data_IF_541423625075
#
_entry.id   IF_541423625075
#
_cell.length_a   1.000
_cell.length_b   1.000
_cell.length_c   1.000
_cell.angle_alpha   90.00
_cell.angle_beta   90.00
_cell.angle_gamma   90.00
#
_symmetry.space_group_name_H-M   'P 1'
#
loop_
_entity.id
_entity.type
_entity.pdbx_description
1 polymer ?
#
# COMPACT_ATOMS: atom_id res chain seq x y z
N UNK A 1 -14.00 -1.83 -14.47
CA UNK A 1 -13.45 -0.73 -15.52
C UNK A 1 -14.22 0.24 -16.00
N UNK A 2 -15.65 0.34 -16.04
CA UNK A 2 -16.48 1.62 -16.49
C UNK A 2 -16.27 2.81 -15.27
N UNK A 3 -15.43 2.58 -13.99
CA UNK A 3 -15.28 3.57 -13.36
C UNK A 3 -14.04 4.45 -13.87
N UNK A 4 -13.18 3.47 -14.03
CA UNK A 4 -11.83 4.28 -14.81
C UNK A 4 -11.74 4.76 -15.29
N UNK A 5 -12.72 4.20 -17.05
CA UNK A 5 -12.68 4.86 -18.32
C UNK A 5 -13.59 6.38 -17.74
N UNK A 6 -14.41 6.55 -16.64
CA UNK A 6 -14.94 7.75 -16.39
C UNK A 6 -13.92 8.96 -15.90
N UNK A 7 -13.09 8.03 -15.03
CA UNK A 7 -12.43 8.89 -14.53
C UNK A 7 -10.96 9.49 -15.51
N UNK A 8 -10.50 8.95 -16.69
CA UNK A 8 -9.69 9.13 -17.90
C UNK A 8 -10.48 10.06 -18.48
N UNK A 9 -11.49 9.81 -18.78
CA UNK A 9 -12.69 10.75 -19.94
C UNK A 9 -12.42 12.34 -19.50
N UNK A 10 -13.38 12.28 -17.87
CA UNK A 10 -13.20 13.39 -17.11
C UNK A 10 -11.75 13.96 -16.92
N UNK A 11 -11.03 13.31 -17.09
CA UNK A 11 -9.22 13.76 -17.18
C UNK A 11 -9.03 14.49 -18.58
N UNK A 12 -9.40 13.69 -19.55
CA UNK A 12 -9.50 14.01 -21.06
C UNK A 12 -9.97 15.51 -21.33
N UNK A 13 -11.26 15.72 -20.80
CA UNK A 13 -12.24 16.89 -20.84
C UNK A 13 -11.24 18.10 -19.86
N UNK A 14 -10.96 17.98 -19.17
CA UNK A 14 -10.20 18.97 -18.14
C UNK A 14 -8.75 19.39 -19.02
N UNK A 15 -8.00 18.31 -19.29
CA UNK A 15 -7.03 18.70 -20.40
C UNK A 15 -7.33 19.28 -21.41
N UNK A 16 -8.17 19.20 -22.26
CA UNK A 16 -9.36 19.85 -23.25
C UNK A 16 -9.83 21.76 -22.58
N UNK A 17 -9.84 21.66 -21.99
CA UNK A 17 -10.68 23.10 -21.58
C UNK A 17 -10.07 24.23 -21.12
N UNK A 18 -8.52 23.45 -20.95
CA UNK A 18 -7.04 24.57 -20.30
C UNK A 18 -6.76 24.67 -21.04
N UNK A 19 -6.50 24.13 -22.61
CA UNK A 19 -6.00 24.63 -23.84
C UNK A 19 -6.13 26.21 -24.18
N UNK A 20 -5.09 26.84 -23.67
CA UNK A 20 -4.34 27.82 -24.61
C UNK A 20 -4.16 29.43 -23.69
N UNK A 21 -3.33 28.90 -23.00
CA UNK A 21 -1.93 30.21 -23.40
C UNK A 21 -0.89 29.56 -22.36
N UNK A 22 0.22 28.89 -23.11
CA UNK A 22 1.31 28.68 -22.36
C UNK A 22 1.30 27.08 -21.22
N UNK A 23 1.31 26.02 -22.10
CA UNK A 23 1.72 25.07 -21.36
C UNK A 23 2.57 24.90 -20.40
N UNK A 24 2.29 25.30 -18.78
CA UNK A 24 3.68 24.74 -17.79
C UNK A 24 3.57 23.43 -17.82
N UNK A 25 4.91 22.99 -19.00
CA UNK A 25 4.65 21.58 -18.39
C UNK A 25 5.86 21.62 -17.58
N UNK A 26 6.08 20.81 -16.38
CA UNK A 26 7.54 20.16 -15.90
C UNK A 26 7.05 18.81 -15.03
N UNK A 27 8.61 18.32 -14.89
CA UNK A 27 8.19 16.92 -14.07
C UNK A 27 9.63 16.93 -13.20
N UNK A 28 9.21 15.71 -12.74
CA UNK A 28 10.42 15.46 -12.09
C UNK A 28 10.68 13.72 -12.09
N UNK A 29 11.97 13.04 -11.68
CA UNK A 29 11.97 11.74 -11.54
C UNK A 29 13.45 11.61 -10.67
N UNK A 30 12.94 10.26 -9.62
CA UNK A 30 13.60 10.41 -8.50
C UNK A 30 13.76 9.66 -7.56
N UNK A 31 14.62 9.10 -6.54
CA UNK A 31 14.56 8.31 -5.39
C UNK A 31 14.90 8.89 -4.29
N UNK A 32 14.04 8.18 -3.05
CA UNK A 32 13.63 8.46 -2.21
C UNK A 32 13.37 7.59 -1.28
N UNK A 33 13.08 8.12 0.08
CA UNK A 33 12.40 7.20 0.92
C UNK A 33 11.01 7.21 1.31
N UNK A 34 10.48 6.24 1.80
CA UNK A 34 8.86 6.06 1.65
C UNK A 34 8.61 5.36 3.04
N UNK A 35 8.30 5.71 3.96
CA UNK A 35 7.65 5.19 5.69
C UNK A 35 5.97 5.27 5.02
N UNK A 36 5.27 4.25 5.08
CA UNK A 36 3.99 3.38 5.54
C UNK A 36 3.88 2.76 6.28
N UNK A 37 2.58 3.73 6.84
CA UNK A 37 2.04 3.37 8.17
C UNK A 37 0.54 2.80 8.11
N UNK A 38 -0.32 1.36 7.71
CA UNK A 38 -1.40 0.68 7.76
C UNK A 38 -1.82 0.15 9.28
N UNK A 39 -3.22 1.22 9.87
CA UNK A 39 -3.62 -0.06 10.61
C UNK A 39 -5.05 -0.62 10.29
N UNK A 40 -5.60 -1.71 10.92
CA UNK A 40 -6.42 -2.22 10.17
C UNK A 40 -7.24 -2.34 11.62
N UNK A 41 -8.10 -2.45 11.79
CA UNK A 41 -9.09 -2.42 13.41
C UNK A 41 -10.42 -3.40 12.59
N UNK A 42 -10.02 -4.42 13.22
CA UNK A 42 -11.58 -5.80 12.97
C UNK A 42 -12.48 -5.44 14.04
N UNK A 43 -13.93 -5.80 13.98
CA UNK A 43 -14.90 -6.19 14.49
C UNK A 43 -14.90 -7.21 15.49
N UNK A 44 -15.70 -7.10 16.71
CA UNK A 44 -15.91 -8.64 17.82
C UNK A 44 -16.24 -9.67 17.37
N UNK A 45 -16.67 -9.63 15.65
CA UNK A 45 -17.00 -10.95 15.26
C UNK A 45 -15.90 -11.97 14.91
N UNK A 46 -14.57 -11.04 15.02
CA UNK A 46 -13.47 -11.36 14.44
C UNK A 46 -12.68 -12.29 15.80
N UNK A 47 -13.42 -11.81 17.04
CA UNK A 47 -12.81 -12.71 18.08
C UNK A 47 -13.57 -13.95 18.32
N UNK A 48 -14.55 -14.57 17.77
CA UNK A 48 -15.64 -15.88 17.70
C UNK A 48 -14.95 -16.65 16.80
N UNK A 49 -14.51 -15.78 15.52
CA UNK A 49 -14.12 -16.54 14.32
C UNK A 49 -12.92 -17.06 14.11
N UNK A 50 -11.87 -16.48 14.80
CA UNK A 50 -10.77 -16.44 15.24
C UNK A 50 -10.48 -17.45 16.55
N UNK A 51 -11.59 -17.08 17.29
CA UNK A 51 -10.63 -17.90 18.30
C UNK A 51 -11.59 -19.28 17.94
N UNK A 52 -12.47 -19.79 17.41
CA UNK A 52 -12.61 -21.04 16.46
C UNK A 52 -11.90 -21.93 15.83
N UNK A 53 -11.36 -20.42 15.13
CA UNK A 53 -10.32 -21.43 13.86
C UNK A 53 -8.40 -21.68 14.37
N UNK A 54 -8.49 -20.56 14.97
CA UNK A 54 -7.10 -20.20 15.24
C UNK A 54 -6.58 -20.99 17.36
N UNK A 55 -7.73 -21.25 17.68
CA UNK A 55 -7.72 -21.76 19.26
C UNK A 55 -7.99 -23.54 18.76
N UNK A 56 -8.63 -23.59 17.79
CA UNK A 56 -8.06 -24.97 17.32
C UNK A 56 -6.85 -25.33 16.68
N UNK A 57 -6.22 -24.47 16.31
CA UNK A 57 -4.68 -24.60 16.36
C UNK A 57 -3.59 -24.35 16.95
N UNK A 58 -4.21 -23.02 17.51
CA UNK A 58 -3.02 -22.89 18.79
C UNK A 58 -3.05 -23.39 20.51
N UNK A 59 -4.26 -24.34 20.76
CA UNK A 59 -4.62 -24.96 21.83
C UNK A 59 -4.94 -23.74 22.82
N UNK A 60 -5.77 -24.11 23.95
CA UNK A 60 -6.61 -23.34 24.29
C UNK A 60 -5.63 -22.57 25.64
N UNK A 61 -5.74 -21.29 25.46
CA UNK A 61 -5.04 -19.86 26.35
C UNK A 61 -5.47 -18.45 25.19
N UNK A 62 -6.32 -17.87 26.34
CA UNK A 62 -6.62 -16.84 26.39
C UNK A 62 -6.69 -16.21 25.18
N UNK A 63 -7.21 -15.60 24.35
CA UNK A 63 -7.43 -14.50 23.39
C UNK A 63 -8.32 -13.83 23.92
N UNK A 64 -7.99 -13.22 24.85
CA UNK A 64 -8.86 -12.02 25.03
C UNK A 64 -8.58 -10.53 24.52
N UNK A 65 -9.03 -10.79 23.01
CA UNK A 65 -8.38 -9.48 22.55
C UNK A 65 -9.32 -8.13 22.64
N UNK A 66 -9.15 -6.89 23.43
CA UNK A 66 -10.35 -5.87 23.65
C UNK A 66 -10.78 -5.19 22.24
N UNK A 67 -9.57 -5.64 20.98
CA UNK A 67 -9.94 -4.68 19.94
C UNK A 67 -9.08 -4.91 18.45
N UNK A 68 -9.14 -6.75 18.14
CA UNK A 68 -7.94 -7.05 17.01
C UNK A 68 -7.90 -6.03 16.55
N UNK A 69 -6.51 -5.76 16.96
CA UNK A 69 -5.50 -4.85 15.58
C UNK A 69 -4.75 -5.34 14.85
N UNK A 70 -4.24 -4.73 13.25
CA UNK A 70 -3.05 -5.29 13.00
C UNK A 70 -2.42 -3.84 12.23
N UNK A 71 -1.14 -3.64 12.34
CA UNK A 71 -0.69 -3.04 12.11
C UNK A 71 0.82 -3.24 11.54
N UNK A 72 0.74 -2.55 10.05
CA UNK A 72 1.78 -2.92 8.64
C UNK A 72 2.53 -1.37 9.31
N UNK A 73 3.81 -1.21 9.24
CA UNK A 73 4.59 -0.36 9.06
C UNK A 73 6.00 -0.69 8.43
N UNK A 74 6.41 0.19 7.26
CA UNK A 74 7.49 -0.17 6.89
C UNK A 74 8.42 0.71 6.25
N UNK A 75 9.61 0.99 6.31
CA UNK A 75 10.07 2.01 5.57
C UNK A 75 10.88 1.44 3.84
N UNK A 76 10.10 2.00 2.86
CA UNK A 76 10.88 1.65 1.63
C UNK A 76 12.08 2.57 0.99
N UNK A 77 12.52 1.69 0.06
CA UNK A 77 13.11 2.66 -0.79
C UNK A 77 12.17 3.24 -2.15
N UNK A 78 12.36 4.45 -2.26
CA UNK A 78 11.04 4.51 -3.51
C UNK A 78 11.19 5.45 -4.57
N UNK A 79 11.32 4.51 -5.99
CA UNK A 79 11.33 5.50 -7.05
C UNK A 79 10.10 6.19 -7.49
N UNK A 80 10.25 7.55 -7.67
CA UNK A 80 9.00 8.15 -8.06
C UNK A 80 9.08 9.17 -9.32
N UNK A 81 8.28 9.74 -10.14
CA UNK A 81 7.82 10.45 -11.18
C UNK A 81 6.49 11.32 -10.59
N UNK A 82 6.88 12.61 -10.80
CA UNK A 82 6.08 13.57 -10.55
C UNK A 82 6.06 14.57 -11.95
N UNK A 83 4.59 14.44 -12.72
CA UNK A 83 4.36 14.97 -13.57
C UNK A 83 3.38 16.41 -13.42
N UNK A 84 3.53 17.88 -13.96
CA UNK A 84 2.48 19.03 -13.95
C UNK A 84 2.58 19.24 -14.98
N UNK A 85 1.21 19.78 -15.13
CA UNK A 85 0.84 20.35 -16.96
C UNK A 85 -0.60 21.43 -15.89
N UNK A 86 -0.18 22.84 -16.20
CA UNK A 86 -0.33 23.87 -15.55
C UNK A 86 -0.83 23.42 -14.03
N UNK A 87 -1.68 23.91 -14.13
CA UNK A 87 -2.54 23.25 -12.32
C UNK A 87 -2.21 21.51 -11.95
N UNK A 88 -2.87 21.09 -12.44
CA UNK A 88 -2.66 19.41 -12.71
C UNK A 88 -1.46 18.82 -12.65
N UNK A 89 -1.56 18.19 -11.55
CA UNK A 89 -0.31 17.45 -11.34
C UNK A 89 -0.44 15.95 -11.11
N UNK A 90 0.15 14.63 -11.34
CA UNK A 90 -0.26 13.54 -10.98
C UNK A 90 1.67 12.80 -10.59
N UNK A 91 1.60 12.22 -9.20
CA UNK A 91 2.54 12.08 -8.45
C UNK A 91 2.60 10.76 -8.10
N UNK A 92 3.25 9.33 -8.85
CA UNK A 92 3.55 8.35 -8.68
C UNK A 92 4.86 7.77 -7.55
N UNK A 93 4.66 6.85 -6.67
CA UNK A 93 6.08 6.30 -6.04
C UNK A 93 5.80 4.96 -6.04
N UNK A 94 6.89 4.18 -6.12
CA UNK A 94 6.75 2.65 -6.34
C UNK A 94 8.02 2.41 -5.19
N UNK A 95 7.47 2.34 -3.68
CA UNK A 95 8.43 1.55 -2.61
C UNK A 95 8.53 -0.05 -2.94
N UNK A 96 9.89 -0.06 -2.34
CA UNK A 96 10.53 -1.26 -1.86
C UNK A 96 10.94 -1.45 -0.35
N UNK A 97 9.47 -2.00 0.25
CA UNK A 97 10.49 -2.47 2.08
C UNK A 97 11.66 -2.81 1.87
N UNK A 98 12.27 -2.23 2.50
CA UNK A 98 13.90 -2.92 3.48
C UNK A 98 13.44 -3.31 4.18
N UNK A 99 12.83 -2.45 5.48
CA UNK A 99 12.90 -3.02 7.14
C UNK A 99 10.92 -2.95 7.74
N UNK A 100 10.63 -3.56 8.04
CA UNK A 100 9.31 -3.34 8.82
C UNK A 100 9.85 -2.86 10.28
N UNK A 101 9.08 -1.71 10.58
CA UNK A 101 8.99 -1.24 11.78
C UNK A 101 7.98 -1.94 12.71
N UNK A 102 8.35 -2.37 14.24
CA UNK A 102 8.58 -3.03 15.41
C UNK A 102 7.63 -1.61 15.46
N UNK A 103 6.38 -2.01 15.74
CA UNK A 103 5.21 -1.21 16.60
C UNK A 103 4.51 -2.12 17.98
N UNK A 104 5.17 -1.48 18.73
CA UNK A 104 4.13 -2.06 20.22
C UNK A 104 2.66 -2.19 20.25
N UNK A 105 1.57 -1.48 19.29
CA UNK A 105 0.17 -2.26 19.49
C UNK A 105 -0.18 -2.44 18.33
N UNK A 106 1.09 -3.90 17.53
CA UNK A 106 0.33 -4.94 16.97
C UNK A 106 0.32 -6.16 17.63
N UNK A 107 -0.44 -6.60 18.05
CA UNK A 107 -1.05 -7.65 19.29
C UNK A 107 -1.22 -9.04 18.23
N UNK A 108 -1.66 -8.84 17.12
CA UNK A 108 -1.53 -9.72 15.97
C UNK A 108 -0.38 -10.50 15.28
N UNK A 109 -0.45 -9.25 14.68
CA UNK A 109 1.53 -9.82 14.05
C UNK A 109 2.32 -9.94 15.39
N UNK A 110 2.59 -9.42 16.53
CA UNK A 110 3.32 -10.21 17.35
C UNK A 110 3.45 -11.50 17.78
N UNK A 111 1.68 -11.98 18.05
CA UNK A 111 1.55 -13.21 18.18
C UNK A 111 2.18 -14.27 16.64
N UNK A 112 1.34 -13.62 15.90
CA UNK A 112 1.94 -14.53 14.28
C UNK A 112 3.55 -14.44 14.33
N UNK A 113 4.24 -13.35 14.69
CA UNK A 113 5.90 -13.47 14.56
C UNK A 113 6.15 -14.71 15.79
N UNK A 114 5.53 -14.65 16.86
CA UNK A 114 5.63 -15.47 18.42
C UNK A 114 5.58 -17.09 17.60
N UNK A 115 4.47 -17.53 17.01
CA UNK A 115 4.50 -18.61 16.29
C UNK A 115 5.34 -18.98 15.03
N UNK A 116 6.09 -18.12 14.58
CA UNK A 116 7.43 -18.41 13.54
C UNK A 116 6.60 -17.56 11.84
N UNK A 117 5.57 -16.89 11.99
CA UNK A 117 5.58 -16.36 10.89
C UNK A 117 6.77 -15.37 10.71
N UNK A 118 7.21 -15.07 9.25
CA UNK A 118 8.29 -13.98 8.86
C UNK A 118 7.57 -13.20 7.66
N UNK A 119 7.90 -11.99 7.63
CA UNK A 119 7.76 -11.31 7.10
C UNK A 119 8.84 -11.12 5.26
N UNK A 120 7.93 -11.60 4.43
CA UNK A 120 8.91 -11.47 3.19
C UNK A 120 9.29 -10.37 2.54
N UNK A 121 10.11 -9.27 2.98
CA UNK A 121 10.36 -7.96 2.56
C UNK A 121 10.65 -8.05 1.38
N UNK A 122 11.07 -8.59 0.86
CA UNK A 122 12.25 -8.63 -0.65
C UNK A 122 11.05 -8.75 -2.04
N UNK A 123 9.75 -9.63 -1.57
CA UNK A 123 8.51 -9.52 -2.39
C UNK A 123 7.35 -8.53 -1.70
N UNK A 124 7.68 -7.63 -1.59
CA UNK A 124 6.88 -6.69 -0.79
C UNK A 124 6.73 -4.94 -1.80
N UNK A 125 5.87 -4.69 -2.01
CA UNK A 125 5.61 -3.92 -3.09
C UNK A 125 4.66 -2.16 -2.46
N UNK A 126 4.92 -1.24 -2.25
CA UNK A 126 4.02 -0.45 -1.88
C UNK A 126 3.51 1.23 -3.20
N UNK A 127 2.43 0.72 -4.22
CA UNK A 127 2.45 2.05 -4.85
C UNK A 127 1.62 2.89 -4.17
N UNK A 128 2.23 4.28 -4.54
CA UNK A 128 1.49 5.34 -3.98
C UNK A 128 1.25 6.25 -4.77
N UNK A 129 0.08 6.63 -5.38
CA UNK A 129 -0.25 7.71 -6.58
C UNK A 129 -0.89 8.73 -6.12
N UNK A 130 -1.12 9.88 -6.42
CA UNK A 130 -1.58 11.39 -6.34
C UNK A 130 -1.71 12.00 -7.21
N UNK A 131 -3.04 12.79 -7.59
CA UNK A 131 -3.53 13.33 -8.75
C UNK A 131 -4.51 14.17 -8.13
N UNK A 132 -3.93 15.47 -8.20
CA UNK A 132 -4.23 16.58 -7.75
C UNK A 132 -3.94 17.92 -8.55
N UNK A 133 -4.52 19.50 -7.83
CA UNK A 133 -3.99 20.74 -8.19
C UNK A 133 -3.33 20.76 -7.51
N UNK A 134 -1.80 22.02 -8.42
CA UNK A 134 -1.07 22.65 -7.60
C UNK A 134 -0.06 23.64 -7.98
N UNK A 135 0.27 24.33 -7.33
CA UNK A 135 0.75 25.76 -8.33
C UNK A 135 2.24 25.61 -7.54
N UNK A 136 2.92 26.57 -8.64
CA UNK A 136 3.84 27.09 -8.17
C UNK A 136 4.15 28.15 -7.95
N UNK A 137 4.71 28.36 -6.57
CA UNK A 137 5.26 29.77 -5.61
C UNK A 137 6.67 30.29 -6.28
N UNK A 138 6.69 31.74 -6.70
CA UNK A 138 7.91 31.61 -7.16
C UNK A 138 8.60 31.24 -8.23
N UNK A 139 7.93 31.36 -9.59
CA UNK A 139 8.22 31.40 -10.83
C UNK A 139 9.41 31.98 -11.83
N UNK A 140 9.67 33.46 -11.24
CA UNK A 140 10.72 34.04 -11.73
C UNK A 140 12.28 33.68 -11.18
N UNK A 141 12.32 32.80 -10.50
CA UNK A 141 13.34 32.60 -9.89
C UNK A 141 14.21 31.18 -10.22
N UNK A 142 15.72 31.06 -10.03
CA UNK A 142 16.50 29.92 -10.44
C UNK A 142 15.61 28.73 -9.11
N UNK A 143 14.86 29.25 -8.06
CA UNK A 143 14.58 28.19 -7.11
C UNK A 143 12.61 28.31 -7.68
N UNK A 144 11.91 27.23 -7.60
CA UNK A 144 10.78 27.56 -7.25
C UNK A 144 10.31 26.30 -6.83
N UNK A 145 9.12 26.89 -5.78
CA UNK A 145 8.59 26.30 -4.56
C UNK A 145 7.48 25.63 -5.07
N UNK A 146 6.98 23.98 -5.48
CA UNK A 146 5.08 23.56 -5.45
C UNK A 146 4.79 23.16 -4.19
N UNK A 147 3.46 23.16 -4.69
CA UNK A 147 2.90 23.19 -3.68
C UNK A 147 1.33 22.64 -4.27
N UNK A 148 0.79 21.17 -3.61
CA UNK A 148 -0.56 20.80 -4.16
C UNK A 148 -0.88 19.89 -3.28
N UNK A 149 -2.32 19.72 -3.75
CA UNK A 149 -3.25 18.57 -2.74
C UNK A 149 -3.63 17.87 -3.60
N UNK A 150 -4.46 16.57 -3.50
CA UNK A 150 -5.56 16.16 -4.56
C UNK A 150 -5.64 14.77 -3.91
N UNK A 151 -6.30 13.65 -4.47
CA UNK A 151 -6.74 12.71 -4.17
C UNK A 151 -5.49 11.65 -4.51
N UNK A 152 -5.67 10.75 -3.46
CA UNK A 152 -4.57 9.71 -2.94
C UNK A 152 -5.03 8.09 -3.82
N UNK A 153 -4.24 7.59 -4.40
CA UNK A 153 -4.66 5.75 -4.33
C UNK A 153 -3.25 5.16 -3.80
N UNK A 154 -3.39 4.21 -2.88
CA UNK A 154 -2.54 3.28 -2.46
C UNK A 154 -2.75 1.92 -2.87
N UNK A 155 -1.72 1.08 -3.17
CA UNK A 155 -1.74 -0.09 -3.44
C UNK A 155 -0.78 -0.75 -2.70
N UNK A 156 -0.78 -1.55 -1.84
CA UNK A 156 0.35 -2.72 -1.08
C UNK A 156 -0.37 -4.12 -1.08
N UNK A 157 1.00 -4.83 -1.70
CA UNK A 157 1.18 -5.81 -1.72
C UNK A 157 2.38 -6.63 -0.54
N UNK A 158 2.14 -7.07 0.41
CA UNK A 158 2.98 -7.94 1.24
C UNK A 158 3.11 -9.12 1.13
N UNK A 159 4.00 -10.14 1.29
CA UNK A 159 4.26 -11.58 1.53
C UNK A 159 4.28 -11.92 2.82
N UNK A 160 4.05 -12.99 3.35
CA UNK A 160 3.93 -13.28 4.69
C UNK A 160 4.65 -14.98 4.45
N UNK A 161 5.56 -15.65 5.43
CA UNK A 161 5.44 -17.05 5.26
C UNK A 161 4.45 -17.73 6.74
N UNK A 162 3.46 -18.45 6.47
CA UNK A 162 2.87 -18.80 7.54
C UNK A 162 3.74 -19.52 8.47
N UNK A 163 2.97 -19.54 10.07
CA UNK A 163 3.38 -20.98 10.58
C UNK A 163 3.23 -22.14 10.54
N UNK A 164 4.79 -22.84 10.21
CA UNK A 164 4.50 -24.72 9.81
C UNK A 164 3.24 -25.05 10.82
N UNK A 165 3.49 -24.76 11.86
CA UNK A 165 1.90 -25.44 12.73
C UNK A 165 0.59 -24.67 12.55
N UNK A 166 0.36 -23.79 11.72
CA UNK A 166 -0.98 -23.74 10.79
C UNK A 166 -0.90 -24.42 9.78
N UNK A 167 0.15 -24.47 8.94
CA UNK A 167 0.37 -25.08 7.79
C UNK A 167 0.08 -26.59 7.82
N UNK A 168 0.38 -27.39 8.65
CA UNK A 168 0.04 -28.80 9.30
C UNK A 168 -1.28 -29.40 9.62
N UNK A 169 -2.19 -28.06 10.43
CA UNK A 169 -3.67 -28.16 9.87
C UNK A 169 -3.96 -28.25 8.47
N UNK A 170 -3.62 -27.99 7.54
CA UNK A 170 -4.09 -28.31 5.95
C UNK A 170 -3.96 -29.66 5.68
N UNK A 171 -5.43 -30.42 5.84
CA UNK A 171 -5.19 -31.46 5.36
C UNK A 171 -6.16 -31.82 4.42
N UNK A 172 -5.39 -32.90 3.85
CA UNK A 172 -6.79 -33.79 2.68
C UNK A 172 -7.66 -34.45 3.06
N UNK A 173 -8.69 -33.78 2.78
CA UNK A 173 -10.15 -34.29 3.05
C UNK A 173 -10.14 -35.85 3.35
N UNK A 174 -9.30 -36.75 1.90
CA UNK A 174 -9.69 -38.15 2.06
C UNK A 174 -8.76 -39.05 2.90
N UNK A 175 -7.29 -38.29 2.90
CA UNK A 175 -6.18 -39.25 3.55
C UNK A 175 -5.95 -38.58 4.98
N UNK A 176 -6.36 -37.25 5.36
CA UNK A 176 -5.97 -36.49 6.52
C UNK A 176 -4.70 -35.89 6.92
N UNK A 177 -3.85 -36.18 5.79
CA UNK A 177 -2.38 -36.38 5.56
C UNK A 177 -2.37 -34.53 5.33
N UNK A 178 -1.29 -33.68 6.23
CA UNK A 178 -1.33 -32.52 5.69
C UNK A 178 -0.42 -32.24 4.06
N UNK A 179 -1.43 -31.43 3.53
CA UNK A 179 -1.17 -31.76 1.88
C UNK A 179 0.09 -30.45 1.55
N UNK A 180 0.78 -29.82 2.42
CA UNK A 180 1.41 -28.64 2.23
C UNK A 180 2.69 -28.45 3.30
N UNK A 181 3.83 -28.26 3.06
CA UNK A 181 5.32 -27.89 3.93
C UNK A 181 5.45 -26.80 4.52
N UNK A 182 4.88 -25.56 3.34
CA UNK A 182 5.00 -24.34 3.45
C UNK A 182 4.06 -23.81 2.95
N UNK A 183 3.59 -21.91 3.61
CA UNK A 183 2.46 -21.55 2.96
C UNK A 183 3.12 -20.20 3.26
N UNK A 184 2.47 -19.48 1.89
CA UNK A 184 3.18 -18.03 2.38
C UNK A 184 1.82 -17.12 1.65
N UNK A 185 1.10 -16.35 2.51
CA UNK A 185 -0.36 -15.51 2.11
C UNK A 185 0.86 -14.46 1.64
N UNK A 186 -0.15 -14.05 0.69
CA UNK A 186 -0.11 -12.73 -0.45
C UNK A 186 -1.02 -11.90 0.47
N UNK A 187 -1.16 -10.89 0.64
CA UNK A 187 -2.02 -9.72 1.12
C UNK A 187 -1.72 -8.65 0.21
N UNK A 188 -2.67 -7.81 -0.61
CA UNK A 188 -3.42 -6.99 -1.50
C UNK A 188 -4.14 -5.95 -1.04
N UNK A 189 -4.15 -4.89 -0.92
CA UNK A 189 -4.81 -3.81 -0.11
C UNK A 189 -4.49 -2.78 -1.47
N UNK A 190 -5.83 -2.37 -1.34
CA UNK A 190 -6.20 -0.92 -2.47
C UNK A 190 -7.19 0.10 -1.60
N UNK A 191 -6.70 1.13 -1.43
CA UNK A 191 -7.11 2.22 -0.14
C UNK A 191 -6.83 3.75 -1.12
N UNK A 192 -7.72 4.29 -0.97
CA UNK A 192 -8.16 6.02 -1.86
C UNK A 192 -7.99 6.81 -0.42
N UNK A 193 -7.79 8.11 -0.62
CA UNK A 193 -7.47 9.07 0.56
C UNK A 193 -7.46 10.39 -0.18
N UNK A 194 -6.66 11.25 0.96
CA UNK A 194 -6.77 12.92 0.46
C UNK A 194 -4.66 12.79 0.89
N UNK A 195 -3.81 13.39 0.04
CA UNK A 195 -2.60 14.26 0.19
C UNK A 195 -1.83 15.46 -0.14
N UNK A 196 -1.11 15.45 0.45
CA UNK A 196 -0.67 16.80 -0.20
C UNK A 196 0.93 16.57 -0.84
N UNK A 197 1.38 17.39 -1.76
CA UNK A 197 2.90 17.36 -2.03
C UNK A 197 4.08 19.05 -2.25
N UNK A 198 4.59 18.98 -1.30
CA UNK A 198 5.07 20.21 -1.49
C UNK A 198 6.66 19.69 -1.56
N UNK A 199 7.03 20.55 -2.81
CA UNK A 199 8.42 20.39 -3.63
C UNK A 199 9.47 21.76 -3.79
N UNK A 200 10.38 21.70 -3.34
CA UNK A 200 11.51 22.64 -3.57
C UNK A 200 12.28 22.14 -5.02
N UNK A 201 12.08 23.13 -6.10
CA UNK A 201 12.75 22.71 -7.06
C UNK A 201 14.20 24.10 -7.38
N UNK A 202 15.21 23.74 -7.86
CA UNK A 202 16.36 24.76 -8.15
C UNK A 202 16.86 24.08 -9.95
N UNK A 203 16.77 24.96 -10.56
CA UNK A 203 16.65 24.86 -11.95
C UNK A 203 18.40 25.43 -12.53
N UNK A 204 19.39 24.87 -12.64
CA UNK A 204 20.42 25.59 -13.37
C UNK A 204 20.72 25.70 -14.65
N UNK A 205 19.59 25.29 -15.83
CA UNK A 205 19.16 25.66 -17.24
C UNK A 205 17.77 26.23 -16.71
N UNK A 206 17.30 27.07 -18.08
CA UNK A 206 16.08 26.90 -18.52
C UNK A 206 15.21 25.12 -17.94
N UNK A 207 15.32 24.31 -18.66
CA UNK A 207 14.68 23.31 -18.56
C UNK A 207 15.66 21.72 -17.44
N UNK A 208 16.29 22.23 -17.04
CA UNK A 208 17.11 21.01 -16.00
C UNK A 208 17.62 21.49 -14.90
N UNK A 209 17.09 21.02 -13.94
CA UNK A 209 17.17 21.60 -12.51
C UNK A 209 17.16 20.30 -11.62
N UNK A 210 17.18 20.23 -9.88
CA UNK A 210 17.10 19.29 -8.92
C UNK A 210 15.67 20.16 -8.45
N UNK A 211 15.10 18.49 -7.89
CA UNK A 211 13.76 18.69 -6.47
C UNK A 211 13.96 18.12 -5.63
N UNK A 212 13.97 18.94 -4.32
CA UNK A 212 13.38 17.98 -3.27
C UNK A 212 11.82 17.68 -2.76
N UNK A 213 11.30 16.53 -3.06
CA UNK A 213 9.37 16.44 -2.91
C UNK A 213 9.57 15.91 -1.14
N UNK A 214 8.85 16.33 -0.32
CA UNK A 214 8.01 16.07 0.36
C UNK A 214 6.13 15.71 -0.24
N UNK A 215 6.28 14.58 0.25
CA UNK A 215 4.50 13.97 -0.28
C UNK A 215 4.18 13.20 1.13
N UNK A 216 2.82 14.16 1.53
CA UNK A 216 2.41 12.83 2.75
C UNK A 216 0.73 12.48 2.15
N UNK A 217 -0.14 11.48 2.53
CA UNK A 217 -1.49 10.73 2.04
C UNK A 217 -1.82 10.25 2.93
N UNK A 218 -2.94 10.55 3.43
CA UNK A 218 -4.00 9.59 4.14
C UNK A 218 -4.82 8.94 3.45
N UNK A 219 -5.17 7.92 3.48
CA UNK A 219 -5.79 6.89 3.32
C UNK A 219 -6.76 6.32 3.87
N UNK A 220 -7.90 6.55 3.93
CA UNK A 220 -9.39 6.18 4.85
C UNK A 220 -10.38 5.33 4.08
N UNK A 221 -10.65 4.97 2.93
CA UNK A 221 -11.19 4.44 2.05
C UNK A 221 -10.60 3.34 1.50
N UNK A 222 -11.36 2.19 1.86
CA UNK A 222 -10.71 0.76 1.42
C UNK A 222 -11.39 0.59 -0.12
N UNK A 223 -10.53 0.47 -1.08
CA UNK A 223 -11.19 -0.26 -2.35
C UNK A 223 -11.11 -1.57 -2.32
N UNK A 224 -9.86 -2.25 -2.12
CA UNK A 224 -9.89 -3.79 -2.09
C UNK A 224 -8.67 -4.71 -1.36
N UNK A 225 -8.77 -5.49 -1.03
CA UNK A 225 -8.42 -6.78 0.30
C UNK A 225 -8.71 -7.82 -0.45
N UNK A 226 -7.65 -8.32 -0.82
CA UNK A 226 -7.46 -9.65 -1.20
C UNK A 226 -6.33 -10.46 -1.03
N UNK A 227 -6.43 -11.60 -0.46
CA UNK A 227 -5.54 -12.65 0.67
C UNK A 227 -5.70 -13.46 -0.55
N UNK A 228 -3.98 -14.28 -1.20
CA UNK A 228 -3.80 -15.24 -1.48
C UNK A 228 -3.05 -16.63 -1.06
N UNK A 229 -2.98 -17.74 -0.68
CA UNK A 229 -2.19 -18.28 -0.26
C UNK A 229 -1.45 -19.15 -1.50
N UNK A 230 -0.01 -19.37 -1.35
CA UNK A 230 0.53 -20.25 -2.15
C UNK A 230 1.62 -20.82 -1.75
N UNK A 231 1.40 -22.30 -1.73
CA UNK A 231 2.31 -23.34 -1.00
C UNK A 231 3.37 -24.29 -1.81
N UNK A 232 3.92 -25.17 -1.00
CA UNK A 232 4.39 -26.32 -2.06
C UNK A 232 3.51 -27.61 -1.41
N UNK A 233 2.99 -28.47 -2.13
CA UNK A 233 2.48 -29.86 -1.92
C UNK A 233 3.57 -30.43 -1.10
N UNK A 234 3.35 -31.58 -0.80
CA UNK A 234 4.10 -32.58 0.40
C UNK A 234 4.49 -33.36 -1.31
N UNK A 235 4.66 -33.55 -2.03
CA UNK A 235 5.04 -33.92 -3.25
C UNK A 235 5.74 -33.05 -4.17
N UNK A 236 6.22 -31.99 -3.28
CA UNK A 236 7.00 -30.72 -4.12
C UNK A 236 6.06 -30.06 -5.67
N UNK A 237 4.70 -29.89 -5.45
CA UNK A 237 3.87 -29.61 -6.31
C UNK A 237 3.68 -28.45 -5.64
N UNK A 238 3.80 -26.76 -6.37
CA UNK A 238 2.87 -25.95 -6.05
C UNK A 238 1.34 -26.13 -6.03
N UNK A 239 0.70 -25.61 -5.05
CA UNK A 239 -1.02 -25.17 -5.25
C UNK A 239 -1.26 -23.84 -4.78
N UNK A 240 -2.25 -22.92 -5.18
CA UNK A 240 -2.64 -22.02 -4.98
C UNK A 240 -4.21 -21.86 -4.88
N UNK A 241 -4.47 -21.27 -3.47
CA UNK A 241 -5.74 -20.89 -3.03
C UNK A 241 -6.20 -19.66 -2.62
N UNK A 242 -7.34 -19.22 -3.14
CA UNK A 242 -7.65 -17.67 -3.73
C UNK A 242 -9.49 -17.61 -2.70
N UNK A 243 -9.43 -16.65 -1.96
CA UNK A 243 -10.54 -16.47 -0.73
C UNK A 243 -11.84 -16.33 -2.00
N UNK A 244 -12.44 -16.94 -2.20
CA UNK A 244 -13.34 -16.61 -2.71
C UNK A 244 -14.45 -15.15 -2.56
N UNK A 245 -15.00 -14.83 -3.51
CA UNK A 245 -16.17 -13.38 -3.83
C UNK A 245 -16.76 -13.61 -2.14
N UNK A 246 -17.28 -14.53 -1.95
CA UNK A 246 -17.86 -14.51 -0.49
C UNK A 246 -17.50 -14.84 0.26
N UNK A 247 -16.48 -15.10 0.79
CA UNK A 247 -15.26 -15.03 1.74
C UNK A 247 -14.60 -13.89 1.81
N UNK A 248 -14.11 -13.19 0.80
CA UNK A 248 -13.96 -12.00 0.70
C UNK A 248 -14.79 -10.61 0.87
N UNK A 249 -16.33 -11.33 1.19
CA UNK A 249 -17.42 -10.10 1.88
C UNK A 249 -17.15 -10.85 3.17
N UNK A 250 -16.93 -11.97 3.92
CA UNK A 250 -16.78 -11.94 5.08
C UNK A 250 -15.77 -11.23 5.58
N UNK A 251 -14.21 -11.26 5.04
CA UNK A 251 -13.51 -10.63 5.73
C UNK A 251 -13.81 -8.98 5.65
N UNK A 252 -14.10 -8.30 5.04
CA UNK A 252 -14.14 -7.03 4.52
C UNK A 252 -15.72 -6.60 5.47
N UNK A 253 -16.22 -7.56 6.10
CA UNK A 253 -17.56 -7.26 7.11
C UNK A 253 -16.63 -7.38 8.52
N UNK A 254 -15.37 -8.01 8.84
CA UNK A 254 -14.97 -8.28 9.95
C UNK A 254 -13.72 -6.95 10.06
N UNK A 255 -13.98 -5.99 8.87
CA UNK A 255 -13.23 -4.96 9.18
C UNK A 255 -14.08 -3.69 9.88
N UNK A 256 -13.71 -2.91 10.78
CA UNK A 256 -14.17 -1.84 11.80
C UNK A 256 -13.93 -0.55 10.69
N UNK A 257 -12.67 -0.68 10.63
CA UNK A 257 -11.98 0.36 10.06
C UNK A 257 -10.27 0.14 9.88
N UNK A 258 -10.25 0.53 8.55
CA UNK A 258 -8.91 1.31 8.12
C UNK A 258 -8.04 2.22 7.72
N UNK A 259 -7.15 2.32 8.43
CA UNK A 259 -6.87 3.89 7.65
C UNK A 259 -5.03 3.24 7.23
N UNK A 260 -4.22 4.34 6.32
CA UNK A 260 -3.03 4.45 6.48
C UNK A 260 -2.27 5.40 5.66
N UNK A 261 -1.29 5.91 6.16
CA UNK A 261 -0.23 7.15 6.35
C UNK A 261 0.84 6.67 5.31
N UNK A 262 0.96 7.44 4.32
CA UNK A 262 2.44 7.33 3.49
C UNK A 262 3.02 8.46 3.43
N UNK A 263 4.53 8.59 3.93
CA UNK A 263 5.10 9.18 3.95
C UNK A 263 6.11 9.25 3.00
N UNK A 264 6.65 10.63 1.93
CA UNK A 264 7.85 10.00 1.16
C UNK A 264 8.50 11.25 0.92
N UNK A 265 10.08 11.18 0.98
CA UNK A 265 10.84 11.98 1.38
C UNK A 265 11.59 11.66 -0.46
N UNK A 266 11.93 12.33 -1.43
CA UNK A 266 12.53 12.44 -2.64
C UNK A 266 13.73 13.26 -3.28
N UNK A 267 14.47 12.85 -3.65
CA UNK A 267 15.08 13.75 -4.62
C UNK A 267 15.40 13.55 -5.60
N UNK A 268 15.58 14.27 -7.02
CA UNK A 268 14.38 14.27 -8.41
C UNK A 268 15.80 14.89 -9.30
N UNK A 269 15.86 14.13 -10.48
CA UNK A 269 15.99 15.33 -11.44
C UNK A 269 14.68 16.33 -11.64
N UNK A 270 14.59 17.17 -12.07
CA UNK A 270 13.24 18.35 -12.31
C UNK A 270 13.95 18.51 -13.65
N UNK A 271 12.61 18.58 -14.65
CA UNK A 271 13.04 18.90 -15.68
C UNK A 271 11.84 19.72 -16.41
N UNK A 272 11.65 20.84 -17.06
CA UNK A 272 10.38 22.57 -17.62
C UNK A 272 10.34 22.45 -19.08
N UNK A 273 9.70 22.15 -19.43
CA UNK A 273 9.49 22.35 -21.07
C UNK A 273 8.51 23.50 -21.67
#
# INVERSE_FOLDING_TARGET
MKKIIFIILAFGCMLSLSAFDVMDISGDIGLGYMNHNMVTVYNDSLKTNLAGGLEAALGEGNLTMDAPRSVDSYNALALGLKLKVSYVYANISVGFPFTQVPTGDDPLGEKLKAMGATNRLNNSVIVDSQIGLGINILKSLPVNIFVGGGLGINYIQTKRKLPDEFVQTIVDPITGNPVAKELNETRSIAMSGLGFTVALNYYFTKNIGISFDIKDTVYFIPMSNKRYYKGKAINGSGFTYTITKEKKQDIQSLIKYSWANNLALRLAVAFKL
#
